data_IF_625898720043
#
_entry.id   IF_625898720043
#
_cell.length_a   1.000
_cell.length_b   1.000
_cell.length_c   1.000
_cell.angle_alpha   90.00
_cell.angle_beta   90.00
_cell.angle_gamma   90.00
#
_symmetry.space_group_name_H-M   'P 1'
#
loop_
_entity.id
_entity.type
_entity.pdbx_description
1 polymer ?
#
# COMPACT_ATOMS: atom_id res chain seq x y z
N UNK A 1 11.20 55.33 26.00
CA UNK A 1 11.49 54.89 24.48
C UNK A 1 11.80 53.39 24.77
N UNK A 2 11.62 52.38 23.46
CA UNK A 2 10.88 51.30 23.33
C UNK A 2 11.35 50.31 23.64
N UNK A 3 10.96 49.37 24.02
CA UNK A 3 11.43 47.86 24.72
C UNK A 3 12.13 47.11 22.95
N UNK A 4 13.60 46.41 23.30
CA UNK A 4 13.73 45.42 22.32
C UNK A 4 12.86 45.03 21.83
N UNK A 5 12.53 44.88 20.29
CA UNK A 5 11.48 44.55 19.69
C UNK A 5 12.02 42.88 19.14
N UNK A 6 10.93 41.89 20.05
CA UNK A 6 11.40 40.58 20.27
C UNK A 6 11.57 39.89 18.36
N UNK A 7 12.60 39.25 18.34
CA UNK A 7 12.99 38.39 17.21
C UNK A 7 11.62 37.28 16.90
N UNK A 8 11.26 37.24 16.18
CA UNK A 8 10.59 36.13 15.97
C UNK A 8 10.96 35.18 15.46
N UNK A 9 10.45 33.92 16.56
CA UNK A 9 10.99 32.54 16.64
C UNK A 9 10.22 31.43 15.74
N UNK A 10 10.77 30.67 15.27
CA UNK A 10 11.38 29.86 14.36
C UNK A 10 12.08 29.82 12.67
N UNK A 11 12.97 29.62 12.89
CA UNK A 11 13.97 29.25 11.20
C UNK A 11 14.75 28.14 11.91
N UNK A 12 14.33 26.86 12.23
CA UNK A 12 14.87 25.88 12.88
C UNK A 12 15.73 25.30 11.68
N UNK A 13 16.96 25.53 11.85
CA UNK A 13 18.53 24.73 10.81
C UNK A 13 18.11 24.09 10.08
N UNK A 14 17.03 24.63 8.89
CA UNK A 14 16.83 24.35 7.59
C UNK A 14 17.62 24.64 6.62
N UNK A 15 18.36 25.28 6.55
CA UNK A 15 19.53 25.79 5.55
C UNK A 15 20.83 24.58 6.10
N UNK A 16 21.01 24.10 7.31
CA UNK A 16 21.93 23.31 7.77
C UNK A 16 21.31 21.67 7.17
N UNK A 17 19.63 21.49 7.36
CA UNK A 17 19.70 20.38 6.76
C UNK A 17 19.10 20.39 5.60
N UNK A 18 18.66 20.79 4.87
CA UNK A 18 18.35 20.67 3.62
C UNK A 18 20.17 20.78 2.61
N UNK A 19 20.82 21.54 3.19
CA UNK A 19 22.50 21.10 2.20
C UNK A 19 22.58 19.96 2.76
N UNK A 20 22.64 19.98 4.43
CA UNK A 20 23.78 18.67 4.20
C UNK A 20 22.46 17.12 3.46
N UNK A 21 21.13 17.19 3.25
CA UNK A 21 20.29 16.60 2.20
C UNK A 21 20.68 16.40 1.08
N UNK A 22 20.77 17.86 0.38
CA UNK A 22 21.41 17.99 -1.03
C UNK A 22 22.58 17.53 -1.16
N UNK A 23 23.48 17.70 -0.74
CA UNK A 23 24.84 17.06 -0.55
C UNK A 23 25.13 15.49 -0.87
N UNK A 24 23.92 14.41 0.26
CA UNK A 24 23.51 13.31 0.36
C UNK A 24 22.94 13.22 -0.88
N UNK A 25 21.83 13.61 -1.43
CA UNK A 25 21.36 13.65 -2.74
C UNK A 25 22.46 13.34 -3.86
N UNK A 26 23.48 14.11 -3.97
CA UNK A 26 24.44 14.19 -4.81
C UNK A 26 25.30 12.77 -4.27
N UNK A 27 25.77 11.89 -3.06
CA UNK A 27 26.03 11.24 -2.32
C UNK A 27 25.66 9.92 -2.52
N UNK A 28 24.30 9.54 -3.59
CA UNK A 28 23.23 8.83 -4.30
C UNK A 28 23.23 8.74 -5.03
N UNK A 29 24.35 9.97 -5.65
CA UNK A 29 23.85 9.86 -7.81
C UNK A 29 22.68 10.48 -7.85
N UNK A 30 22.24 11.38 -7.05
CA UNK A 30 21.14 12.51 -7.31
C UNK A 30 21.77 13.33 -8.21
N UNK A 31 21.65 13.90 -9.46
CA UNK A 31 22.03 15.27 -10.46
C UNK A 31 21.14 16.49 -9.86
N UNK A 32 21.41 17.14 -10.51
CA UNK A 32 20.53 18.67 -10.39
C UNK A 32 19.52 18.43 -11.57
N UNK A 33 18.20 19.03 -10.62
CA UNK A 33 17.20 19.28 -11.30
C UNK A 33 16.84 20.55 -12.06
N UNK A 34 16.35 20.75 -13.01
CA UNK A 34 15.66 22.08 -13.40
C UNK A 34 14.51 22.23 -13.59
N UNK A 35 13.71 23.40 -13.97
CA UNK A 35 13.91 24.45 -13.28
C UNK A 35 14.17 24.46 -11.94
N UNK A 36 15.16 25.91 -11.73
CA UNK A 36 15.23 26.43 -10.27
C UNK A 36 13.73 27.16 -9.90
N UNK A 37 12.96 26.62 -9.34
CA UNK A 37 11.49 27.18 -9.17
C UNK A 37 10.87 26.77 -7.92
N UNK A 38 12.03 26.43 -6.89
CA UNK A 38 11.86 25.89 -5.68
C UNK A 38 10.52 24.77 -5.49
N UNK A 39 10.70 23.38 -6.03
CA UNK A 39 9.62 22.86 -6.08
C UNK A 39 10.67 21.18 -6.02
N UNK A 40 11.95 21.19 -5.66
CA UNK A 40 12.85 20.44 -5.53
C UNK A 40 13.96 20.62 -4.60
N UNK A 41 14.69 19.13 -3.79
CA UNK A 41 15.72 19.85 -3.27
C UNK A 41 16.60 19.58 -4.17
N UNK A 42 17.09 18.62 -5.07
CA UNK A 42 18.17 18.81 -5.80
C UNK A 42 17.91 19.56 -7.14
N UNK A 43 17.72 21.08 -6.89
CA UNK A 43 17.58 22.30 -7.45
C UNK A 43 18.93 22.66 -7.06
N UNK A 44 19.24 23.19 -8.55
CA UNK A 44 20.91 23.47 -8.24
C UNK A 44 21.26 24.88 -7.50
N UNK A 45 20.37 25.15 -7.01
CA UNK A 45 20.56 26.09 -5.72
C UNK A 45 19.47 25.87 -4.20
N UNK A 46 20.15 26.17 -3.30
CA UNK A 46 19.37 25.95 -1.82
C UNK A 46 18.11 26.71 -1.70
N UNK A 47 16.71 25.95 -1.69
CA UNK A 47 15.37 26.22 -0.95
C UNK A 47 15.51 26.12 0.48
N UNK A 48 15.03 26.79 0.99
CA UNK A 48 14.25 26.96 2.06
C UNK A 48 12.95 26.69 2.72
N UNK A 49 11.72 26.77 1.80
CA UNK A 49 10.16 27.17 1.64
C UNK A 49 10.22 25.73 1.63
N UNK A 50 10.67 24.20 2.03
CA UNK A 50 10.28 23.24 2.72
C UNK A 50 11.51 22.66 3.33
N UNK A 51 11.45 21.77 3.78
CA UNK A 51 12.50 20.51 4.65
C UNK A 51 12.37 19.25 4.20
N UNK A 52 13.17 19.12 3.65
CA UNK A 52 13.70 18.20 3.11
C UNK A 52 13.61 17.58 1.54
N UNK A 53 13.77 15.92 1.40
CA UNK A 53 13.47 15.42 -0.32
C UNK A 53 11.89 15.97 -0.31
N UNK A 54 11.71 16.37 -1.77
CA UNK A 54 10.40 16.53 -2.29
C UNK A 54 10.45 15.36 -3.45
N UNK A 55 9.17 14.82 -4.01
CA UNK A 55 8.32 13.75 -4.34
C UNK A 55 9.48 13.51 -5.42
N UNK A 56 10.19 14.45 -6.50
CA UNK A 56 11.55 13.89 -7.38
C UNK A 56 12.76 13.51 -6.62
N UNK A 57 13.28 14.06 -5.38
CA UNK A 57 14.29 13.42 -4.84
C UNK A 57 13.75 12.35 -4.26
N UNK A 58 12.82 12.18 -3.56
CA UNK A 58 12.33 10.79 -3.48
C UNK A 58 11.96 9.36 -4.22
N UNK A 59 11.49 10.02 -5.38
CA UNK A 59 11.34 8.98 -6.64
C UNK A 59 13.05 8.41 -7.14
N UNK A 60 13.64 10.21 -7.53
CA UNK A 60 14.98 9.08 -7.69
C UNK A 60 15.92 8.45 -6.80
N UNK A 61 15.76 8.63 -5.67
CA UNK A 61 15.81 7.74 -4.31
C UNK A 61 15.65 6.23 -4.73
N UNK A 62 14.81 6.33 -5.00
CA UNK A 62 13.66 4.71 -5.11
C UNK A 62 14.17 4.25 -6.51
N UNK A 63 14.27 5.08 -7.53
CA UNK A 63 14.62 4.11 -8.80
C UNK A 63 15.99 3.79 -8.98
N UNK A 64 16.78 4.19 -8.16
CA UNK A 64 18.05 3.82 -7.23
C UNK A 64 18.09 2.48 -6.90
N UNK A 65 17.58 2.92 -5.70
CA UNK A 65 18.02 1.60 -4.63
C UNK A 65 16.67 0.70 -3.64
N UNK A 66 15.74 1.40 -4.57
CA UNK A 66 13.96 0.88 -4.22
C UNK A 66 13.52 1.72 -2.79
N UNK A 67 12.46 1.32 -2.83
CA UNK A 67 11.72 1.95 -1.49
C UNK A 67 12.00 0.84 -0.48
N UNK A 68 11.44 1.36 1.19
CA UNK A 68 11.90 0.72 2.22
C UNK A 68 11.41 -0.91 2.25
N UNK A 69 10.74 -1.10 2.04
CA UNK A 69 9.81 -2.50 1.65
C UNK A 69 10.52 -3.48 0.65
N UNK A 70 11.81 -3.19 -0.24
CA UNK A 70 12.49 -3.95 -0.96
C UNK A 70 12.99 -4.76 -0.34
N UNK A 71 14.09 -6.22 -0.51
CA UNK A 71 13.52 -6.58 -1.79
C UNK A 71 12.25 -7.73 -1.31
N UNK A 72 11.17 -7.59 -2.21
CA UNK A 72 9.50 -8.33 -1.60
C UNK A 72 9.20 -8.42 -3.00
N UNK A 73 9.93 -8.92 -3.86
CA UNK A 73 9.17 -8.96 -5.69
C UNK A 73 8.48 -10.79 -6.00
N UNK A 74 8.92 -11.22 -4.76
CA UNK A 74 7.79 -12.59 -4.62
C UNK A 74 7.27 -12.84 -3.18
N UNK A 75 6.31 -13.51 -3.41
CA UNK A 75 5.80 -14.40 -1.89
C UNK A 75 6.75 -14.85 -0.64
N UNK A 76 7.81 -15.68 -1.44
CA UNK A 76 8.81 -15.76 -0.28
C UNK A 76 9.51 -14.82 0.42
N UNK A 77 9.73 -13.53 -0.65
CA UNK A 77 10.14 -12.13 0.05
C UNK A 77 9.11 -11.19 0.67
N UNK A 78 7.98 -11.60 0.80
CA UNK A 78 6.93 -10.26 0.54
C UNK A 78 6.95 -9.68 1.68
N UNK A 79 7.14 -8.52 2.90
CA UNK A 79 7.10 -7.69 2.98
C UNK A 79 5.65 -8.09 3.78
N UNK A 80 6.55 -8.15 5.39
CA UNK A 80 5.14 -8.71 6.34
C UNK A 80 4.68 -7.37 7.40
N UNK A 81 3.08 -7.85 6.96
CA UNK A 81 1.93 -6.93 7.76
C UNK A 81 1.73 -8.09 8.48
N UNK A 82 1.28 -7.25 9.95
CA UNK A 82 0.90 -7.79 11.31
C UNK A 82 -0.25 -7.38 11.21
N UNK A 83 -1.45 -7.76 11.13
CA UNK A 83 -2.87 -7.22 11.36
C UNK A 83 -3.47 -7.79 12.89
N UNK A 84 -3.19 -8.60 13.42
CA UNK A 84 -3.51 -9.29 14.65
C UNK A 84 -3.69 -8.59 15.84
N UNK A 85 -3.11 -7.14 16.37
CA UNK A 85 -3.47 -6.06 16.88
C UNK A 85 -3.59 -4.49 16.43
N UNK A 86 -3.76 -4.44 15.02
CA UNK A 86 -4.92 -3.60 14.22
C UNK A 86 -5.32 -3.49 13.27
N UNK A 87 -6.31 -2.77 13.17
CA UNK A 87 -7.46 -3.10 12.01
C UNK A 87 -7.04 -1.85 11.09
N UNK A 88 -6.12 -1.70 11.05
CA UNK A 88 -5.59 -0.47 10.25
C UNK A 88 -3.88 -0.09 9.87
N UNK A 89 -3.53 -0.87 8.75
CA UNK A 89 -2.10 -0.12 8.51
C UNK A 89 -2.18 0.67 7.43
N UNK A 90 -1.27 1.56 6.95
CA UNK A 90 -1.04 2.31 5.93
C UNK A 90 0.77 2.43 5.22
N UNK A 91 1.01 1.92 4.37
CA UNK A 91 2.34 2.12 3.82
C UNK A 91 2.85 3.29 2.94
N UNK A 92 3.24 4.22 3.06
CA UNK A 92 3.13 5.25 2.57
C UNK A 92 4.46 6.02 1.54
N UNK A 93 5.15 4.82 1.84
CA UNK A 93 6.30 4.97 1.10
C UNK A 93 7.06 3.78 0.21
N UNK A 94 5.47 3.18 -0.17
CA UNK A 94 5.95 2.04 -1.31
C UNK A 94 6.10 2.87 -2.66
N UNK A 95 6.63 2.34 -3.66
CA UNK A 95 6.84 2.42 -5.40
C UNK A 95 7.42 0.89 -5.83
N UNK A 96 6.69 0.87 -7.13
CA UNK A 96 7.23 0.44 -7.90
C UNK A 96 8.33 1.28 -8.99
N UNK A 97 9.36 0.24 -9.14
CA UNK A 97 10.66 1.40 -9.41
C UNK A 97 10.42 1.56 -11.08
N UNK A 98 9.89 0.32 -11.49
CA UNK A 98 9.59 0.08 -12.74
C UNK A 98 8.58 -0.98 -13.63
N UNK A 99 8.18 -1.07 -14.65
CA UNK A 99 6.91 -2.03 -15.21
C UNK A 99 7.29 -3.26 -14.98
N UNK A 100 8.37 -4.09 -14.82
CA UNK A 100 8.61 -5.38 -14.06
C UNK A 100 8.80 -5.31 -12.72
N UNK A 101 8.59 -4.14 -12.25
CA UNK A 101 8.52 -4.33 -10.98
C UNK A 101 7.26 -4.97 -9.97
N UNK A 102 6.93 -6.14 -9.51
CA UNK A 102 6.08 -6.27 -8.35
C UNK A 102 5.79 -6.49 -7.03
N UNK A 103 5.04 -5.67 -6.11
CA UNK A 103 5.57 -5.95 -4.77
C UNK A 103 5.02 -6.61 -4.15
N UNK A 104 5.04 -7.59 -3.17
CA UNK A 104 4.17 -8.71 -2.75
C UNK A 104 4.41 -8.68 -0.70
N UNK A 105 3.34 -8.09 -0.48
CA UNK A 105 3.07 -8.28 1.13
C UNK A 105 2.18 -8.95 1.36
N UNK A 106 2.70 -9.74 2.82
CA UNK A 106 2.04 -11.12 3.16
C UNK A 106 1.78 -10.84 4.96
N UNK A 107 -0.12 -10.59 4.48
CA UNK A 107 -0.91 -10.20 5.54
C UNK A 107 -1.03 -11.54 6.99
N UNK A 108 -0.52 -10.97 8.33
CA UNK A 108 -1.26 -11.64 9.06
C UNK A 108 -2.26 -11.68 9.75
N UNK A 109 -3.53 -12.07 9.28
CA UNK A 109 -5.08 -11.72 9.87
C UNK A 109 -5.74 -12.48 10.59
N UNK A 110 -6.35 -11.83 11.67
CA UNK A 110 -7.10 -12.81 13.02
C UNK A 110 -8.44 -13.43 12.11
N UNK A 111 -9.15 -14.33 12.76
CA UNK A 111 -9.98 -14.69 12.62
C UNK A 111 -11.34 -13.60 12.64
N UNK A 112 -12.39 -14.14 11.00
CA UNK A 112 -13.44 -13.59 11.46
C UNK A 112 -13.41 -12.37 10.86
N UNK A 113 -12.51 -12.04 9.80
CA UNK A 113 -12.61 -10.55 9.49
C UNK A 113 -12.98 -10.39 7.76
N UNK A 114 -13.53 -9.21 7.24
CA UNK A 114 -13.27 -8.83 6.30
C UNK A 114 -12.40 -7.86 6.13
N UNK A 115 -11.38 -7.75 4.88
CA UNK A 115 -10.56 -6.74 4.67
C UNK A 115 -10.90 -5.83 3.01
N UNK A 116 -10.70 -4.55 3.07
CA UNK A 116 -10.59 -3.53 2.23
C UNK A 116 -9.31 -3.09 1.99
N UNK A 117 -8.73 -3.76 0.87
CA UNK A 117 -6.91 -3.14 -0.02
C UNK A 117 -7.40 -2.03 -0.98
N UNK A 118 -6.78 -0.81 -0.02
CA UNK A 118 -6.50 0.18 -1.12
C UNK A 118 -5.26 0.75 -1.78
N UNK A 119 -5.14 0.46 -2.96
CA UNK A 119 -3.67 1.22 -3.59
C UNK A 119 -3.85 2.16 -4.41
N UNK A 120 -3.33 3.65 -3.90
CA UNK A 120 -3.43 5.24 -4.60
C UNK A 120 -2.11 5.68 -4.51
N UNK A 121 -2.22 5.76 -6.20
CA UNK A 121 -1.17 6.99 -6.54
C UNK A 121 -0.79 7.96 -5.66
N UNK A 122 0.91 7.76 -5.21
CA UNK A 122 1.37 9.27 -4.58
C UNK A 122 2.04 10.16 -5.48
N UNK A 123 2.00 11.48 -5.68
CA UNK A 123 2.88 12.21 -6.36
C UNK A 123 2.28 13.39 -6.81
N UNK A 124 2.68 14.27 -7.48
CA UNK A 124 2.77 15.44 -7.79
C UNK A 124 2.79 16.16 -9.27
N UNK A 125 2.70 17.46 -9.40
CA UNK A 125 2.83 17.81 -11.01
C UNK A 125 3.49 18.74 -10.72
N UNK A 126 4.47 18.58 -11.74
CA UNK A 126 5.96 19.61 -11.50
C UNK A 126 6.87 19.28 -12.60
N UNK A 127 7.87 20.83 -12.73
CA UNK A 127 8.87 20.52 -13.55
C UNK A 127 9.98 19.83 -13.53
N UNK A 128 10.65 19.26 -14.37
CA UNK A 128 11.60 18.39 -14.42
C UNK A 128 12.43 18.52 -16.05
N UNK A 129 13.92 18.47 -15.82
CA UNK A 129 15.01 18.66 -16.55
C UNK A 129 16.41 18.77 -16.09
N UNK A 130 17.57 18.34 -16.85
CA UNK A 130 18.78 18.20 -16.98
C UNK A 130 19.60 19.72 -16.94
N UNK A 131 20.09 20.36 -16.34
CA UNK A 131 20.86 21.42 -15.59
C UNK A 131 21.30 21.95 -17.00
N UNK A 132 22.03 21.19 -17.91
CA UNK A 132 22.64 21.37 -19.08
C UNK A 132 21.60 21.30 -19.92
N UNK A 133 20.59 21.46 -20.00
CA UNK A 133 19.20 21.59 -20.67
C UNK A 133 19.00 20.47 -21.35
N UNK A 134 19.36 19.08 -20.78
CA UNK A 134 19.23 18.11 -21.68
C UNK A 134 19.12 16.73 -20.37
N UNK A 135 17.70 16.37 -20.31
CA UNK A 135 17.07 16.31 -21.11
C UNK A 135 16.32 17.74 -21.23
N UNK A 136 15.44 18.31 -21.99
CA UNK A 136 14.74 19.60 -21.64
C UNK A 136 13.96 19.53 -20.59
N UNK A 137 13.78 20.67 -19.96
CA UNK A 137 12.29 20.90 -19.41
C UNK A 137 11.01 20.29 -19.32
N UNK A 138 10.43 19.69 -18.93
CA UNK A 138 9.13 19.37 -18.96
C UNK A 138 8.10 19.34 -17.80
N UNK A 139 6.69 19.20 -18.06
CA UNK A 139 6.21 19.00 -17.11
C UNK A 139 5.62 17.28 -17.00
N UNK A 140 5.47 17.03 -15.66
CA UNK A 140 5.43 15.62 -15.54
C UNK A 140 4.58 15.70 -14.24
N UNK A 141 3.44 14.53 -14.12
CA UNK A 141 2.30 14.35 -13.35
C UNK A 141 3.10 12.85 -12.53
N UNK A 142 3.57 12.85 -11.83
CA UNK A 142 4.26 11.26 -10.87
C UNK A 142 3.12 10.43 -10.00
N UNK A 143 1.82 11.10 -10.53
CA UNK A 143 1.02 10.42 -10.00
C UNK A 143 0.08 9.50 -11.16
N UNK A 144 0.66 9.78 -12.63
CA UNK A 144 0.31 9.26 -13.68
C UNK A 144 1.41 8.56 -14.60
N UNK A 145 2.23 7.52 -14.26
CA UNK A 145 3.38 7.18 -14.63
C UNK A 145 3.01 5.60 -14.24
N UNK A 146 2.76 4.87 -13.52
CA UNK A 146 2.20 3.25 -13.63
C UNK A 146 0.87 3.21 -13.24
N UNK A 147 0.14 2.31 -14.21
CA UNK A 147 -1.54 1.76 -13.73
C UNK A 147 -1.27 1.01 -12.53
N UNK A 148 -1.62 1.43 -11.26
CA UNK A 148 -1.39 0.46 -10.34
C UNK A 148 -2.70 -0.72 -10.35
N UNK A 149 -2.18 -1.76 -10.25
CA UNK A 149 -3.34 -3.24 -10.19
C UNK A 149 -2.74 -3.68 -8.29
N UNK A 150 -3.86 -4.16 -8.26
CA UNK A 150 -3.68 -4.85 -7.19
C UNK A 150 -4.57 -6.19 -6.96
N UNK A 151 -4.03 -7.43 -6.68
CA UNK A 151 -4.59 -8.58 -6.62
C UNK A 151 -4.52 -8.82 -4.91
N UNK A 152 -5.32 -9.74 -3.99
CA UNK A 152 -5.56 -10.32 -3.00
C UNK A 152 -5.32 -11.73 -2.96
N UNK A 153 -4.10 -12.70 -2.66
CA UNK A 153 -3.81 -13.86 -2.79
C UNK A 153 -4.26 -14.48 -2.05
N UNK A 154 -4.25 -15.84 -2.11
CA UNK A 154 -4.65 -17.09 -0.76
C UNK A 154 -3.72 -17.36 -0.33
N UNK A 155 -3.58 -18.45 1.00
CA UNK A 155 -1.99 -18.75 1.92
C UNK A 155 -0.93 -19.07 1.04
N UNK A 156 -1.21 -19.87 -0.05
CA UNK A 156 -0.35 -20.45 -1.17
C UNK A 156 0.51 -19.71 -1.77
N UNK A 157 -0.15 -17.90 -1.72
CA UNK A 157 0.71 -16.86 -2.70
C UNK A 157 0.97 -16.98 -3.78
N UNK A 158 0.17 -17.91 -4.24
CA UNK A 158 -0.16 -17.89 -6.27
C UNK A 158 -1.88 -17.88 -6.51
N UNK A 159 -2.42 -18.17 -5.46
CA UNK A 159 -4.22 -18.22 -6.23
C UNK A 159 -4.83 -17.03 -6.09
N UNK A 160 -5.32 -16.11 -6.87
CA UNK A 160 -5.88 -15.18 -6.76
C UNK A 160 -7.43 -15.37 -6.52
N UNK A 161 -7.40 -14.50 -5.16
CA UNK A 161 -8.77 -14.35 -4.16
C UNK A 161 -9.72 -13.05 -5.00
N UNK A 162 -9.25 -12.41 -5.21
CA UNK A 162 -9.82 -11.00 -6.02
C UNK A 162 -8.99 -10.30 -6.69
N UNK A 163 -9.28 -9.44 -7.29
CA UNK A 163 -8.77 -8.51 -7.96
C UNK A 163 -9.00 -7.01 -7.96
N UNK A 164 -8.53 -5.91 -8.28
CA UNK A 164 -8.60 -4.69 -8.95
C UNK A 164 -7.97 -3.99 -9.75
N UNK A 165 -8.11 -3.31 -10.91
CA UNK A 165 -7.86 -3.87 -12.34
C UNK A 165 -7.96 -3.46 -13.42
N UNK A 166 -9.41 -2.36 -12.83
CA UNK A 166 -10.35 -1.84 -13.62
C UNK A 166 -10.12 -0.16 -14.04
N UNK A 167 -9.33 0.55 -13.24
CA UNK A 167 -8.97 1.83 -13.22
C UNK A 167 -7.98 2.23 -13.85
N UNK A 168 -7.60 3.03 -14.86
CA UNK A 168 -6.60 3.96 -15.24
C UNK A 168 -5.75 4.57 -14.81
N UNK A 169 -4.35 5.00 -15.08
CA UNK A 169 -3.48 5.34 -14.58
C UNK A 169 -3.98 6.56 -13.66
N UNK A 170 -3.03 6.86 -12.84
CA UNK A 170 -3.55 8.13 -11.13
C UNK A 170 -4.58 8.12 -10.55
N UNK A 171 -5.30 6.88 -10.86
CA UNK A 171 -6.78 6.78 -9.87
C UNK A 171 -6.60 4.95 -9.08
N UNK A 172 -6.99 5.47 -7.42
CA UNK A 172 -6.88 4.18 -7.04
C UNK A 172 -7.43 2.76 -7.61
N UNK A 173 -6.77 2.15 -7.15
CA UNK A 173 -7.05 0.66 -7.38
C UNK A 173 -7.94 0.32 -5.70
N UNK A 174 -9.12 -0.85 -5.27
CA UNK A 174 -9.77 -1.05 -4.49
C UNK A 174 -10.47 -2.58 -4.86
N UNK A 175 -10.21 -3.22 -3.95
CA UNK A 175 -10.90 -4.49 -3.39
C UNK A 175 -11.42 -4.26 -2.06
N UNK A 176 -12.78 -3.90 -1.78
CA UNK A 176 -13.57 -3.44 -1.19
C UNK A 176 -14.62 -4.82 -0.10
N UNK A 177 -14.38 -4.96 1.11
CA UNK A 177 -14.94 -5.81 1.97
C UNK A 177 -14.95 -7.35 1.70
N UNK A 178 -13.69 -7.93 0.97
CA UNK A 178 -13.62 -9.64 0.74
C UNK A 178 -13.69 -9.52 2.31
N UNK A 179 -14.73 -10.81 2.36
CA UNK A 179 -14.44 -11.98 3.62
C UNK A 179 -13.21 -13.12 3.42
N UNK A 180 -12.55 -12.67 4.23
CA UNK A 180 -11.31 -13.36 4.57
C UNK A 180 -11.51 -14.78 4.93
N UNK A 181 -11.05 -15.94 4.95
CA UNK A 181 -11.14 -17.16 5.22
C UNK A 181 -11.51 -17.51 6.97
N UNK A 182 -12.65 -17.57 7.25
CA UNK A 182 -13.10 -17.22 8.57
C UNK A 182 -12.39 -17.92 9.85
N UNK A 183 -11.49 -18.97 9.77
CA UNK A 183 -10.46 -19.09 10.68
C UNK A 183 -9.13 -18.55 10.66
N UNK A 184 -9.26 -17.08 9.56
CA UNK A 184 -7.68 -16.34 9.34
C UNK A 184 -6.80 -16.60 9.30
N UNK A 185 -5.59 -16.54 9.35
CA UNK A 185 -3.99 -16.61 8.53
C UNK A 185 -3.67 -15.96 7.58
N UNK A 186 -2.69 -16.79 6.87
CA UNK A 186 -1.56 -16.07 6.18
C UNK A 186 -2.34 -15.59 4.82
N UNK A 187 -2.27 -14.33 4.27
CA UNK A 187 -2.92 -13.84 2.93
C UNK A 187 -1.62 -12.87 1.98
N UNK A 188 -1.82 -12.37 0.61
CA UNK A 188 -0.62 -12.04 0.07
C UNK A 188 -1.33 -10.99 -0.52
N UNK A 189 -0.81 -9.90 -0.40
CA UNK A 189 -1.68 -8.78 -1.68
C UNK A 189 0.06 -8.55 -2.79
N UNK A 190 -0.29 -8.40 -3.79
CA UNK A 190 0.66 -8.23 -5.06
C UNK A 190 -0.05 -6.87 -5.53
N UNK A 191 0.74 -6.19 -5.53
CA UNK A 191 0.68 -4.53 -6.36
C UNK A 191 1.34 -4.42 -7.36
N UNK A 192 1.39 -4.31 -8.90
CA UNK A 192 1.88 -3.86 -9.85
C UNK A 192 1.18 -3.16 -11.07
N UNK A 193 2.00 -3.26 -12.25
CA UNK A 193 1.85 -2.56 -13.13
C UNK A 193 1.05 -3.13 -14.49
N UNK A 194 0.02 -1.95 -14.28
CA UNK A 194 -1.34 -2.73 -15.99
C UNK A 194 -0.82 -2.27 -16.70
N UNK A 195 -1.28 -2.84 -18.14
CA UNK A 195 -1.41 -1.74 -19.46
C UNK A 195 -1.28 -0.30 -19.68
N UNK A 196 -0.58 0.46 -20.63
CA UNK A 196 -0.49 1.93 -20.23
C UNK A 196 0.45 2.67 -19.24
N UNK A 197 0.92 1.78 -18.56
CA UNK A 197 2.30 2.11 -17.37
C UNK A 197 3.61 2.34 -18.65
N UNK A 198 4.27 3.36 -17.87
CA UNK A 198 5.30 4.08 -18.55
C UNK A 198 6.51 3.29 -17.60
N UNK A 199 7.85 2.69 -17.81
CA UNK A 199 8.62 2.77 -17.38
C UNK A 199 9.73 3.68 -16.56
N UNK A 200 9.03 4.59 -15.30
CA UNK A 200 9.51 4.97 -14.40
C UNK A 200 8.98 4.92 -13.12
N UNK A 201 9.47 5.36 -11.97
CA UNK A 201 8.85 4.88 -10.74
C UNK A 201 7.46 5.61 -10.14
N UNK A 202 6.66 4.98 -10.14
CA UNK A 202 5.36 5.41 -9.42
C UNK A 202 5.16 4.58 -7.69
N UNK A 203 5.37 5.87 -7.37
CA UNK A 203 5.43 5.90 -6.06
C UNK A 203 3.87 5.56 -5.42
N UNK A 204 3.39 5.04 -4.14
CA UNK A 204 2.30 4.59 -3.86
C UNK A 204 1.52 4.36 -2.40
N UNK A 205 0.52 4.65 -2.31
CA UNK A 205 -0.01 4.51 -0.57
C UNK A 205 -1.10 2.81 -0.71
N UNK A 206 0.38 1.79 0.00
CA UNK A 206 -1.04 0.74 0.59
C UNK A 206 -2.19 0.68 1.68
N UNK A 207 -2.55 1.12 1.62
CA UNK A 207 -4.07 0.96 2.71
C UNK A 207 -4.69 -0.77 3.08
N UNK A 208 -4.49 -1.05 4.12
CA UNK A 208 -4.84 -1.93 4.68
C UNK A 208 -5.89 -1.75 5.61
N UNK A 209 -6.81 -2.25 5.57
CA UNK A 209 -8.29 -1.71 6.23
C UNK A 209 -9.14 -3.50 6.91
N UNK A 210 -9.26 -4.00 7.97
CA UNK A 210 -9.65 -4.76 8.44
C UNK A 210 -10.98 -5.16 9.44
N UNK A 211 -12.03 -5.32 9.69
CA UNK A 211 -13.32 -5.15 10.08
C UNK A 211 -13.55 -6.85 10.39
N UNK A 212 -13.79 -6.82 12.07
CA UNK A 212 -14.28 -7.75 12.78
C UNK A 212 -15.94 -8.15 12.28
N UNK A 213 -15.82 -9.54 11.91
CA UNK A 213 -16.94 -10.21 11.61
C UNK A 213 -17.48 -10.98 13.21
N UNK A 214 -19.06 -10.85 13.62
CA UNK A 214 -19.50 -12.39 14.22
C UNK A 214 -19.11 -13.48 13.80
N UNK A 215 -18.32 -14.33 14.82
CA UNK A 215 -17.83 -15.56 14.54
C UNK A 215 -18.99 -16.40 13.89
N UNK A 216 -18.56 -16.85 12.54
CA UNK A 216 -20.00 -18.07 12.08
C UNK A 216 -20.87 -16.88 10.76
N UNK A 217 -20.35 -15.73 10.70
CA UNK A 217 -20.96 -14.52 9.64
C UNK A 217 -20.02 -15.11 8.53
N UNK A 218 -20.67 -15.92 7.52
CA UNK A 218 -19.77 -16.48 6.07
C UNK A 218 -19.68 -15.56 5.00
N UNK A 219 -20.50 -14.79 4.86
CA UNK A 219 -20.82 -14.14 3.71
C UNK A 219 -20.89 -12.41 4.05
N UNK A 220 -20.56 -12.00 5.58
CA UNK A 220 -19.76 -11.14 5.73
C UNK A 220 -21.02 -10.10 6.15
N UNK A 221 -21.99 -10.09 5.75
CA UNK A 221 -23.41 -9.43 6.03
C UNK A 221 -23.28 -8.77 7.62
N UNK A 222 -22.67 -9.15 8.39
CA UNK A 222 -23.23 -8.74 9.62
C UNK A 222 -23.75 -9.52 10.77
N UNK A 223 -24.39 -10.32 10.48
CA UNK A 223 -25.06 -11.08 10.85
C UNK A 223 -24.70 -12.77 10.90
N UNK A 224 -25.00 -13.53 12.20
CA UNK A 224 -24.74 -15.15 11.83
C UNK A 224 -26.29 -15.60 11.45
N UNK A 225 -26.73 -16.30 10.41
CA UNK A 225 -28.02 -16.26 10.52
C UNK A 225 -28.52 -17.40 9.37
N UNK A 226 -29.44 -18.29 9.24
CA UNK A 226 -29.43 -19.59 8.02
C UNK A 226 -28.63 -19.18 6.67
N UNK A 227 -28.28 -18.04 6.10
CA UNK A 227 -27.67 -17.96 5.06
C UNK A 227 -26.34 -18.71 5.15
N UNK A 228 -25.74 -18.59 6.47
CA UNK A 228 -24.17 -18.81 7.05
C UNK A 228 -24.35 -20.00 7.35
N UNK A 229 -25.69 -21.03 8.28
CA UNK A 229 -25.89 -22.24 8.63
C UNK A 229 -26.15 -22.98 7.46
N UNK A 230 -26.45 -22.76 5.99
CA UNK A 230 -26.63 -22.88 4.80
C UNK A 230 -25.26 -23.38 4.07
N UNK A 231 -24.50 -22.43 4.13
CA UNK A 231 -22.83 -22.37 3.47
C UNK A 231 -22.27 -23.20 4.27
N UNK A 232 -22.35 -24.16 5.29
CA UNK A 232 -21.81 -25.37 5.96
C UNK A 232 -22.47 -26.35 5.72
N UNK A 233 -23.58 -26.38 5.51
CA UNK A 233 -24.19 -27.59 5.48
C UNK A 233 -23.95 -27.72 3.77
N UNK A 234 -23.18 -26.84 2.68
CA UNK A 234 -23.85 -27.24 1.29
C UNK A 234 -22.17 -27.89 1.42
N UNK A 235 -21.67 -27.64 1.98
CA UNK A 235 -19.89 -27.65 1.42
C UNK A 235 -20.06 -28.58 2.83
N UNK A 236 -20.44 -29.13 3.79
CA UNK A 236 -20.41 -30.28 4.52
C UNK A 236 -19.52 -31.82 3.92
N UNK A 237 -18.38 -32.15 4.84
CA UNK A 237 -17.48 -33.16 4.48
C UNK A 237 -16.29 -32.97 3.41
N UNK A 238 -16.25 -31.25 2.95
CA UNK A 238 -15.59 -30.31 1.75
C UNK A 238 -14.12 -29.99 2.72
N UNK A 239 -13.49 -29.39 2.00
CA UNK A 239 -11.85 -29.23 2.57
C UNK A 239 -11.77 -27.83 1.98
N UNK A 240 -13.09 -26.86 1.83
CA UNK A 240 -12.98 -25.58 1.87
C UNK A 240 -12.64 -24.34 2.49
N UNK A 241 -11.53 -23.75 2.15
CA UNK A 241 -10.85 -23.41 3.70
C UNK A 241 -12.00 -21.93 3.73
N UNK A 242 -13.41 -21.48 2.99
CA UNK A 242 -14.01 -20.50 3.35
C UNK A 242 -15.28 -20.94 4.15
N UNK A 243 -15.26 -22.21 4.64
CA UNK A 243 -16.05 -23.13 5.32
C UNK A 243 -15.80 -23.59 6.31
N UNK A 244 -15.16 -23.95 6.47
CA UNK A 244 -14.07 -24.36 7.85
C UNK A 244 -13.50 -23.52 8.19
N UNK A 245 -14.53 -23.22 9.38
CA UNK A 245 -14.62 -21.74 10.58
C UNK A 245 -13.78 -22.28 11.06
N UNK A 246 -12.83 -23.51 11.37
CA UNK A 246 -12.15 -24.01 12.74
C UNK A 246 -10.48 -23.71 12.35
N UNK A 247 -10.39 -24.24 10.94
CA UNK A 247 -9.06 -24.35 9.95
C UNK A 247 -8.55 -25.88 10.35
N UNK A 248 -8.98 -26.49 10.29
CA UNK A 248 -8.61 -28.01 10.51
C UNK A 248 -8.65 -28.79 9.45
N UNK A 249 -8.89 -27.82 8.47
CA UNK A 249 -8.86 -28.71 6.99
C UNK A 249 -10.27 -29.19 6.44
N UNK A 250 -11.41 -29.58 7.32
CA UNK A 250 -12.48 -30.09 6.93
C UNK A 250 -13.18 -29.41 7.37
N UNK A 251 -14.45 -29.50 6.56
CA UNK A 251 -16.10 -29.07 6.92
C UNK A 251 -16.60 -29.75 8.10
N UNK A 252 -17.07 -29.38 8.46
CA UNK A 252 -17.64 -30.65 9.68
C UNK A 252 -18.65 -30.37 10.52
N UNK A 253 -18.95 -31.03 11.92
CA UNK A 253 -20.22 -30.55 12.82
C UNK A 253 -19.17 -29.46 13.49
N UNK A 254 -17.54 -29.55 13.83
CA UNK A 254 -17.22 -28.08 14.37
C UNK A 254 -17.36 -27.27 13.63
N UNK A 255 -17.98 -27.42 12.93
CA UNK A 255 -17.88 -25.96 11.76
C UNK A 255 -19.38 -26.03 11.73
N UNK A 256 -20.18 -26.55 12.09
CA UNK A 256 -21.74 -26.46 11.42
C UNK A 256 -21.81 -25.89 13.50
N UNK A 257 -21.58 -26.72 14.40
CA UNK A 257 -21.33 -26.00 15.81
C UNK A 257 -20.90 -24.36 15.89
N UNK A 258 -19.89 -24.39 15.61
CA UNK A 258 -19.46 -22.48 15.43
C UNK A 258 -20.68 -21.86 14.98
N UNK A 259 -21.30 -22.03 13.55
CA UNK A 259 -22.19 -21.15 13.28
C UNK A 259 -23.56 -21.38 14.34
N UNK A 260 -23.84 -22.77 14.86
CA UNK A 260 -25.19 -22.64 15.85
C UNK A 260 -24.98 -22.24 16.78
N UNK A 261 -23.63 -21.39 17.63
CA UNK A 261 -23.57 -21.44 18.58
C UNK A 261 -23.90 -19.79 18.30
N UNK A 262 -23.10 -19.35 17.70
CA UNK A 262 -23.26 -17.46 17.41
C UNK A 262 -24.79 -17.63 16.75
N UNK A 263 -25.03 -18.47 16.48
CA UNK A 263 -26.64 -17.94 15.61
C UNK A 263 -27.36 -16.83 16.23
N UNK A 264 -27.90 -16.21 15.35
CA UNK A 264 -28.35 -14.58 15.85
C UNK A 264 -27.75 -13.91 16.00
N UNK A 265 -26.19 -13.70 15.73
CA UNK A 265 -25.48 -12.67 16.38
C UNK A 265 -25.40 -11.71 15.31
N UNK A 266 -25.11 -10.17 16.20
CA UNK A 266 -24.39 -9.42 14.77
C UNK A 266 -25.74 -8.62 14.82
N UNK A 267 -26.90 -8.77 14.69
CA UNK A 267 -27.89 -8.70 14.41
C UNK A 267 -28.14 -8.84 16.23
#
# INVERSE_FOLDING_TARGET
MQQPQSVPMLMHYRFLRNTVMHEHGHGLGLLHVVPTNGTKLMEPYLNTNFDGPQDDDIRGAQRLYGDPYEVNNTAPTATPIDLTNTNLTTLNMASLDRTTDVDFYRLTVPASRKITITVTPIGSTYQVGGQDGNPPTTTIDTRQIQNLQVELLAPNGSTVLASATANGTGVAEQIANFVLYPAGGNFYVRVFSGSGSTNDVQRYELRLQTTTLPTGDLDGNGCVDDADLLAVLFNFGGSDPRYDINGDGVVDDADLLTVLFNFGSGC
#
